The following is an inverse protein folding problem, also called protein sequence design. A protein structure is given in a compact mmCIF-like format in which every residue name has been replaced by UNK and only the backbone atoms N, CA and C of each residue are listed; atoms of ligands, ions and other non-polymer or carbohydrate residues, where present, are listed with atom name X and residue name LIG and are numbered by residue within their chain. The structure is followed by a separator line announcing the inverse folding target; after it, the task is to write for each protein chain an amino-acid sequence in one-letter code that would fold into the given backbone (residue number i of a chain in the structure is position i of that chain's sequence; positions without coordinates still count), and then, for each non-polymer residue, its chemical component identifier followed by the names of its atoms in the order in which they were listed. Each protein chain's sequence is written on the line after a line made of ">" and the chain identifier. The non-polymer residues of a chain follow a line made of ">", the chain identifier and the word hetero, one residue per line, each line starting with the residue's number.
data_IF_592019470102
#
_entry.id   IF_592019470102
#
_cell.length_a   1.000
_cell.length_b   1.000
_cell.length_c   1.000
_cell.angle_alpha   90.00
_cell.angle_beta   90.00
_cell.angle_gamma   90.00
#
_symmetry.space_group_name_H-M   'P 1'
#
loop_
_entity.id
_entity.type
_entity.pdbx_description
1 polymer ?
#
# COMPACT_ATOMS: atom_id res chain seq x y z
N UNK A 1 76.55 22.36 31.11
CA UNK A 1 74.98 22.00 31.53
C UNK A 1 74.12 22.85 30.24
N UNK A 2 73.88 22.09 29.09
CA UNK A 2 72.67 22.51 28.01
C UNK A 2 73.28 22.69 26.69
N UNK A 3 73.19 21.99 26.27
CA UNK A 3 73.16 21.68 24.71
C UNK A 3 71.81 22.68 24.16
N UNK A 4 71.63 22.93 23.58
CA UNK A 4 70.60 23.36 22.78
C UNK A 4 70.47 23.34 21.21
N UNK A 5 69.94 21.88 21.09
CA UNK A 5 69.54 21.74 19.19
C UNK A 5 68.92 22.79 18.09
N UNK A 6 69.46 22.99 17.38
CA UNK A 6 68.93 23.91 15.85
C UNK A 6 68.11 23.05 15.19
N UNK A 7 66.97 22.78 15.23
CA UNK A 7 66.41 21.89 14.20
C UNK A 7 65.90 22.33 13.18
N UNK A 8 66.51 22.30 11.98
CA UNK A 8 66.33 22.68 10.77
C UNK A 8 64.80 22.19 9.86
N UNK A 9 63.76 23.38 9.85
CA UNK A 9 62.19 23.67 8.91
C UNK A 9 62.85 22.76 7.62
N UNK A 10 62.10 21.45 7.35
CA UNK A 10 62.56 21.49 5.87
C UNK A 10 61.23 22.21 5.05
N UNK A 11 60.54 23.11 4.01
CA UNK A 11 59.73 23.02 4.00
C UNK A 11 59.35 22.25 2.69
N UNK A 12 58.15 21.53 2.80
CA UNK A 12 57.26 20.89 2.16
C UNK A 12 56.99 21.37 0.74
N UNK A 13 57.09 20.97 -0.70
CA UNK A 13 56.26 21.79 -1.61
C UNK A 13 54.66 21.53 -1.41
N UNK A 14 54.09 22.69 -1.74
CA UNK A 14 52.81 22.70 -1.98
C UNK A 14 52.33 22.18 -3.27
N UNK A 15 51.68 20.59 -3.37
CA UNK A 15 51.12 20.13 -4.27
C UNK A 15 49.67 20.78 -4.52
N UNK A 16 50.00 21.56 -5.74
CA UNK A 16 48.88 22.31 -6.36
C UNK A 16 48.43 21.21 -6.91
N UNK A 17 46.92 21.29 -6.49
CA UNK A 17 45.83 20.39 -7.35
C UNK A 17 45.11 21.34 -8.15
N UNK A 18 45.59 20.53 -9.63
CA UNK A 18 44.97 21.29 -10.71
C UNK A 18 43.58 20.90 -10.71
N UNK A 19 42.69 21.98 -10.88
CA UNK A 19 41.20 22.04 -11.14
C UNK A 19 41.15 20.79 -11.85
N UNK A 20 40.37 19.94 -11.07
CA UNK A 20 39.39 18.96 -12.45
C UNK A 20 39.12 19.88 -13.06
N UNK A 21 38.79 20.04 -13.86
CA UNK A 21 37.64 20.51 -15.11
C UNK A 21 36.42 19.78 -15.12
N UNK A 22 35.31 20.15 -14.36
CA UNK A 22 34.55 18.90 -14.50
C UNK A 22 33.85 18.79 -15.74
N UNK A 23 33.95 17.26 -16.38
CA UNK A 23 33.01 17.21 -18.00
C UNK A 23 31.74 17.79 -17.70
N UNK A 24 31.43 18.17 -18.95
CA UNK A 24 30.08 18.80 -19.26
C UNK A 24 29.31 17.24 -19.27
N UNK A 25 28.17 17.54 -18.67
CA UNK A 25 26.95 16.48 -18.85
C UNK A 25 26.07 16.75 -20.56
N UNK A 26 26.35 14.99 -20.39
CA UNK A 26 25.96 14.57 -22.32
C UNK A 26 24.66 13.66 -21.83
N UNK A 27 23.78 14.21 -22.87
CA UNK A 27 22.81 13.38 -23.07
C UNK A 27 22.83 11.88 -23.35
N UNK A 28 22.45 11.04 -22.43
CA UNK A 28 22.18 9.62 -22.94
C UNK A 28 21.09 8.92 -23.47
N UNK A 29 20.75 8.82 -24.11
CA UNK A 29 20.03 8.12 -24.87
C UNK A 29 19.45 6.82 -24.47
N UNK A 30 18.27 6.56 -23.36
CA UNK A 30 17.41 5.21 -23.31
C UNK A 30 16.12 5.41 -23.95
N UNK A 31 16.31 3.36 -24.01
CA UNK A 31 14.87 3.39 -24.81
C UNK A 31 14.75 2.40 -23.81
N UNK A 32 13.49 2.55 -23.71
CA UNK A 32 12.74 0.97 -22.55
C UNK A 32 11.34 1.37 -22.70
N UNK A 33 10.29 0.23 -22.87
CA UNK A 33 9.08 0.56 -22.82
C UNK A 33 8.46 -0.74 -21.77
N UNK A 34 7.15 0.00 -20.97
CA UNK A 34 6.73 -0.55 -19.75
C UNK A 34 5.64 -1.87 -20.35
N UNK A 35 6.28 -3.07 -20.52
CA UNK A 35 6.03 -4.78 -20.21
C UNK A 35 5.14 -5.32 -19.18
N UNK A 36 5.53 -4.51 -18.39
CA UNK A 36 5.28 -5.40 -16.55
C UNK A 36 4.41 -4.28 -15.99
N UNK A 37 3.24 -4.93 -15.18
CA UNK A 37 2.44 -4.24 -14.21
C UNK A 37 3.62 -3.64 -13.55
N UNK A 38 3.31 -2.70 -12.69
CA UNK A 38 4.66 -1.85 -11.90
C UNK A 38 4.21 -2.63 -10.41
N UNK A 39 5.33 -3.17 -9.50
CA UNK A 39 5.13 -2.90 -8.16
C UNK A 39 4.11 -2.68 -7.19
N UNK A 40 3.30 -3.12 -6.30
CA UNK A 40 2.29 -2.27 -5.54
C UNK A 40 1.38 -1.37 -6.49
N UNK A 41 1.16 -2.18 -7.47
CA UNK A 41 -0.55 -1.57 -8.05
C UNK A 41 -0.92 -2.70 -8.99
N UNK A 42 -1.89 -2.44 -9.60
CA UNK A 42 -2.90 -3.01 -10.56
C UNK A 42 -3.70 -4.20 -9.74
N UNK A 43 -4.39 -5.07 -10.97
CA UNK A 43 -5.11 -6.05 -10.39
C UNK A 43 -4.58 -7.09 -8.95
N UNK A 44 -5.27 -7.43 -7.78
CA UNK A 44 -4.59 -8.19 -7.35
C UNK A 44 -5.66 -9.15 -7.12
N UNK A 45 -5.43 -10.95 -6.85
CA UNK A 45 -5.76 -11.78 -6.66
C UNK A 45 -5.54 -11.96 -5.21
N UNK A 46 -6.44 -12.96 -4.46
CA UNK A 46 -6.62 -13.49 -3.43
C UNK A 46 -5.33 -14.43 -3.60
N UNK A 47 -4.44 -14.61 -2.25
CA UNK A 47 -3.40 -15.60 -2.07
C UNK A 47 -3.47 -16.77 -2.03
N UNK A 48 -4.76 -17.15 -2.11
CA UNK A 48 -5.34 -18.85 -2.33
C UNK A 48 -5.83 -19.02 -4.15
N UNK A 49 -5.76 -18.11 -4.59
CA UNK A 49 -6.35 -18.26 -6.16
C UNK A 49 -4.64 -18.63 -6.81
N UNK A 50 -5.19 -20.18 -7.41
CA UNK A 50 -4.29 -20.63 -8.03
C UNK A 50 -3.64 -20.19 -9.36
N UNK A 51 -4.21 -18.96 -9.92
CA UNK A 51 -4.04 -18.39 -10.88
C UNK A 51 -2.95 -17.40 -10.15
N UNK A 52 -2.17 -17.21 -9.19
CA UNK A 52 -1.59 -16.25 -8.66
C UNK A 52 0.07 -16.53 -9.23
N UNK A 53 0.23 -17.71 -9.77
CA UNK A 53 1.31 -18.10 -10.37
C UNK A 53 2.07 -17.76 -12.02
N UNK A 54 0.84 -17.61 -12.26
CA UNK A 54 0.50 -17.18 -13.95
C UNK A 54 0.17 -15.81 -14.27
N UNK A 55 -0.56 -15.25 -13.26
CA UNK A 55 -1.28 -14.00 -13.96
C UNK A 55 -0.76 -12.73 -13.36
N UNK A 56 -0.14 -11.87 -14.44
CA UNK A 56 0.25 -10.65 -14.58
C UNK A 56 0.18 -9.75 -13.40
N UNK A 57 0.18 -9.78 -12.33
CA UNK A 57 -0.12 -8.99 -11.26
C UNK A 57 1.58 -8.73 -10.42
N UNK A 58 1.25 -8.03 -9.68
CA UNK A 58 2.54 -8.00 -8.49
C UNK A 58 1.94 -7.82 -7.04
N UNK A 59 1.00 -7.78 -6.73
CA UNK A 59 -0.08 -8.09 -5.76
C UNK A 59 -0.51 -9.16 -5.17
N UNK A 60 -0.68 -10.00 -4.01
CA UNK A 60 -1.78 -10.84 -3.45
C UNK A 60 -2.16 -10.38 -1.83
N UNK A 61 -3.82 -11.02 -2.22
CA UNK A 61 -4.60 -10.39 -0.64
C UNK A 61 -4.63 -11.51 0.03
N UNK A 62 -5.13 -10.87 1.28
CA UNK A 62 -5.32 -12.07 2.30
C UNK A 62 -5.96 -11.45 3.70
N UNK A 63 -7.18 -12.18 4.62
CA UNK A 63 -6.88 -12.05 5.67
C UNK A 63 -6.33 -12.85 6.50
N UNK A 64 -6.48 -12.38 7.91
CA UNK A 64 -5.85 -12.62 9.19
C UNK A 64 -6.77 -12.15 10.22
N UNK A 65 -6.98 -12.90 10.84
CA UNK A 65 -7.50 -12.84 12.68
C UNK A 65 -6.34 -12.66 13.39
N UNK A 66 -7.15 -11.53 14.51
CA UNK A 66 -5.94 -11.45 15.26
C UNK A 66 -5.74 -13.14 16.62
N UNK A 67 -6.88 -13.63 16.30
CA UNK A 67 -6.70 -15.34 16.98
C UNK A 67 -5.79 -16.23 16.30
N UNK A 68 -5.41 -16.13 15.12
CA UNK A 68 -4.24 -16.80 14.45
C UNK A 68 -2.59 -16.24 14.99
N UNK A 69 -2.68 -15.07 15.92
CA UNK A 69 -1.15 -14.52 16.08
C UNK A 69 -1.39 -14.56 17.76
N UNK A 70 -2.57 -14.41 18.04
CA UNK A 70 -2.88 -14.38 19.73
C UNK A 70 -3.20 -15.33 20.43
N UNK A 71 -2.80 -16.31 21.43
CA UNK A 71 -3.92 -17.21 21.80
C UNK A 71 -4.24 -16.66 23.15
N UNK A 72 -2.95 -16.65 24.24
CA UNK A 72 -2.39 -15.89 25.31
C UNK A 72 -2.67 -14.66 25.42
N UNK A 73 -2.47 -13.99 26.62
CA UNK A 73 -2.24 -12.68 26.92
C UNK A 73 -0.68 -12.54 26.89
N UNK A 74 -0.54 -11.31 26.28
CA UNK A 74 0.73 -10.97 26.27
C UNK A 74 1.75 -11.81 24.91
N UNK A 75 1.17 -13.04 24.46
CA UNK A 75 2.26 -13.91 23.91
C UNK A 75 1.77 -14.12 22.37
N UNK A 76 2.66 -13.51 21.24
CA UNK A 76 2.31 -13.32 19.71
C UNK A 76 3.17 -14.66 19.48
N UNK A 77 2.17 -15.33 18.73
CA UNK A 77 2.59 -16.42 17.18
C UNK A 77 2.58 -15.89 15.78
N UNK A 78 3.58 -15.26 15.78
CA UNK A 78 3.46 -14.42 14.35
C UNK A 78 3.69 -15.14 12.76
N UNK A 79 3.67 -16.71 13.26
CA UNK A 79 4.07 -17.63 12.32
C UNK A 79 3.35 -17.89 10.90
N UNK A 80 1.63 -17.66 11.11
CA UNK A 80 0.71 -17.62 10.32
C UNK A 80 0.96 -15.83 9.43
N UNK A 81 1.74 -15.00 9.62
CA UNK A 81 2.27 -13.62 9.51
C UNK A 81 3.31 -14.06 7.97
N UNK A 82 4.46 -14.51 9.03
CA UNK A 82 5.83 -14.88 8.48
C UNK A 82 5.49 -15.90 6.69
N UNK A 83 4.69 -17.10 7.14
CA UNK A 83 4.39 -18.14 6.18
C UNK A 83 3.61 -17.05 5.53
N UNK A 84 2.77 -16.34 5.16
CA UNK A 84 1.89 -15.39 4.32
C UNK A 84 3.15 -14.87 3.29
N UNK A 85 3.64 -13.68 3.84
CA UNK A 85 3.98 -12.76 3.21
C UNK A 85 5.45 -14.03 2.52
N UNK A 86 6.23 -14.61 3.17
CA UNK A 86 7.61 -15.25 2.53
C UNK A 86 6.76 -16.57 1.26
N UNK A 87 5.38 -16.75 1.38
CA UNK A 87 4.99 -17.33 0.24
C UNK A 87 4.42 -16.38 -0.78
N UNK A 88 4.34 -15.31 -0.39
CA UNK A 88 3.88 -14.64 -1.43
C UNK A 88 5.39 -13.68 -1.94
N UNK A 89 6.06 -13.66 -1.26
CA UNK A 89 7.14 -13.13 -1.66
C UNK A 89 8.01 -14.01 -2.73
N UNK A 90 8.21 -15.19 -2.36
CA UNK A 90 8.82 -16.43 -3.22
C UNK A 90 8.28 -16.28 -4.76
N UNK A 91 6.91 -16.05 -4.91
CA UNK A 91 5.97 -15.76 -6.37
C UNK A 91 7.17 -13.86 -6.82
N UNK A 92 7.22 -13.03 -6.01
CA UNK A 92 7.78 -11.90 -6.50
C UNK A 92 6.61 -10.82 -6.69
N UNK A 93 5.92 -11.33 -5.92
CA UNK A 93 4.67 -10.16 -5.46
C UNK A 93 4.92 -9.85 -4.27
N UNK A 94 4.49 -8.88 -3.84
CA UNK A 94 3.68 -8.21 -2.08
C UNK A 94 2.56 -8.64 -1.73
N UNK A 95 2.32 -8.68 -0.32
CA UNK A 95 0.65 -8.62 0.10
C UNK A 95 0.06 -7.10 0.77
N UNK A 96 -0.74 -7.06 0.54
CA UNK A 96 -2.05 -7.01 1.29
C UNK A 96 -3.13 -7.16 2.15
N UNK A 97 -2.40 -7.28 3.53
CA UNK A 97 -3.43 -8.11 4.35
C UNK A 97 -3.89 -7.04 5.15
N UNK A 98 -5.14 -7.40 5.59
CA UNK A 98 -6.62 -7.15 5.89
C UNK A 98 -6.47 -8.12 7.63
N UNK A 99 -6.67 -7.51 8.36
CA UNK A 99 -6.90 -7.62 9.82
C UNK A 99 -8.29 -8.10 10.08
N UNK A 100 -8.84 -8.98 10.71
CA UNK A 100 -10.71 -8.67 10.86
C UNK A 100 -11.03 -9.54 12.04
N UNK A 101 -11.90 -8.94 12.97
CA UNK A 101 -12.72 -9.90 13.94
C UNK A 101 -14.06 -10.62 13.64
N UNK A 102 -14.94 -9.48 12.45
CA UNK A 102 -15.79 -10.27 12.06
C UNK A 102 -15.98 -10.82 10.76
N UNK A 103 -16.03 -12.27 10.23
CA UNK A 103 -16.55 -12.84 8.90
C UNK A 103 -17.31 -13.49 9.44
N UNK A 104 -18.54 -13.00 8.11
CA UNK A 104 -19.91 -13.91 7.80
C UNK A 104 -19.84 -15.39 7.90
N UNK A 105 -20.54 -15.98 8.78
CA UNK A 105 -20.59 -17.71 8.82
C UNK A 105 -18.89 -18.51 9.80
N UNK A 106 -18.09 -17.73 10.17
CA UNK A 106 -16.95 -17.45 11.22
C UNK A 106 -17.08 -17.36 12.81
N UNK A 107 -16.83 -18.19 13.36
CA UNK A 107 -16.41 -17.29 14.94
C UNK A 107 -15.76 -16.14 14.94
N UNK A 108 -15.64 -15.18 16.22
CA UNK A 108 -14.58 -14.41 16.29
C UNK A 108 -13.45 -14.24 16.14
N UNK A 109 -13.14 -13.35 15.07
CA UNK A 109 -11.94 -13.54 15.58
C UNK A 109 -11.03 -12.57 16.58
N UNK A 110 -11.19 -12.58 17.42
CA UNK A 110 -11.05 -12.02 18.78
C UNK A 110 -10.09 -13.15 19.83
N UNK A 111 -9.06 -13.04 20.45
CA UNK A 111 -7.96 -13.63 21.01
C UNK A 111 -8.91 -14.57 21.93
N UNK A 112 -8.62 -16.24 22.27
CA UNK A 112 -9.19 -16.93 22.82
C UNK A 112 -9.48 -16.47 24.42
N UNK A 113 -8.51 -15.97 25.13
CA UNK A 113 -7.99 -15.75 26.63
C UNK A 113 -9.21 -14.72 26.86
N UNK A 114 -9.39 -13.46 25.74
CA UNK A 114 -10.21 -12.45 26.22
C UNK A 114 -11.29 -13.35 26.01
N UNK A 115 -11.90 -13.86 24.87
CA UNK A 115 -13.61 -14.42 25.09
C UNK A 115 -13.63 -15.11 26.09
N UNK A 116 -12.54 -15.95 26.76
CA UNK A 116 -12.67 -16.99 27.79
C UNK A 116 -12.85 -15.20 29.47
N UNK A 117 -12.59 -14.63 29.62
CA UNK A 117 -13.07 -13.47 30.48
C UNK A 117 -14.58 -13.42 31.21
N UNK A 118 -14.48 -13.37 32.26
CA UNK A 118 -15.99 -13.82 32.88
C UNK A 118 -16.86 -12.72 32.27
N UNK A 119 -16.12 -11.55 32.24
CA UNK A 119 -16.90 -10.33 31.84
C UNK A 119 -17.27 -9.95 30.35
N UNK A 120 -16.46 -10.53 29.58
CA UNK A 120 -16.88 -10.97 28.27
C UNK A 120 -17.91 -11.12 27.08
N UNK A 121 -18.96 -10.11 27.07
CA UNK A 121 -20.14 -10.53 26.20
C UNK A 121 -20.21 -10.47 24.89
N UNK A 122 -18.68 -11.54 24.05
CA UNK A 122 -19.12 -11.84 23.05
C UNK A 122 -20.31 -12.58 22.36
N UNK A 123 -21.11 -12.44 20.89
CA UNK A 123 -21.97 -13.05 20.76
C UNK A 123 -21.99 -13.60 19.26
N UNK A 124 -22.79 -14.76 19.33
CA UNK A 124 -23.09 -15.55 17.82
C UNK A 124 -24.03 -15.52 17.73
N UNK A 125 -24.35 -14.50 16.38
CA UNK A 125 -25.68 -14.18 15.38
C UNK A 125 -25.95 -14.11 14.14
N UNK A 126 -27.13 -14.76 13.81
CA UNK A 126 -26.98 -15.09 11.94
C UNK A 126 -26.50 -13.34 11.50
N UNK A 127 -25.63 -13.59 10.57
CA UNK A 127 -25.86 -13.02 9.11
C UNK A 127 -25.55 -13.53 8.07
N UNK A 128 -25.84 -13.00 7.07
CA UNK A 128 -26.31 -13.62 5.87
C UNK A 128 -26.69 -14.79 5.86
N UNK A 129 -27.55 -15.31 7.04
CA UNK A 129 -28.13 -17.13 7.45
C UNK A 129 -27.12 -17.48 7.83
N UNK A 130 -26.04 -17.31 8.11
CA UNK A 130 -24.92 -18.31 8.68
C UNK A 130 -24.22 -17.68 10.71
N UNK A 131 -24.25 -18.40 11.07
CA UNK A 131 -24.03 -18.21 12.67
C UNK A 131 -22.44 -17.70 12.75
N UNK A 132 -22.75 -16.15 12.78
CA UNK A 132 -21.51 -15.37 12.84
C UNK A 132 -21.32 -14.86 13.92
N UNK A 133 -20.04 -14.87 14.81
CA UNK A 133 -19.39 -14.42 15.85
C UNK A 133 -18.95 -13.06 16.04
N UNK A 134 -19.83 -12.11 16.80
CA UNK A 134 -19.08 -10.59 17.39
C UNK A 134 -18.87 -10.54 18.18
N UNK A 135 -18.03 -9.64 18.28
CA UNK A 135 -16.48 -9.13 19.37
C UNK A 135 -17.43 -8.09 20.60
N UNK A 136 -17.32 -8.34 21.79
CA UNK A 136 -17.83 -7.40 22.41
C UNK A 136 -16.81 -5.94 22.24
N UNK A 137 -16.86 -4.97 22.10
CA UNK A 137 -16.61 -3.66 21.82
C UNK A 137 -16.27 -2.76 23.22
N UNK A 138 -17.48 -3.65 23.98
CA UNK A 138 -17.59 -2.42 25.68
C UNK A 138 -16.56 -2.93 26.34
N UNK A 139 -15.98 -4.19 25.86
CA UNK A 139 -15.03 -4.61 27.07
C UNK A 139 -13.41 -4.22 27.02
N UNK A 140 -13.04 -3.63 28.05
CA UNK A 140 -12.41 -3.14 28.06
C UNK A 140 -10.52 -3.66 27.52
N UNK A 141 -10.30 -5.02 27.62
CA UNK A 141 -9.42 -5.44 27.13
C UNK A 141 -9.04 -5.81 25.98
N UNK A 142 -10.52 -6.00 25.50
CA UNK A 142 -10.49 -6.12 23.64
C UNK A 142 -9.60 -4.58 22.87
N UNK A 143 -10.27 -3.40 23.74
CA UNK A 143 -9.87 -1.89 23.20
C UNK A 143 -7.97 -2.03 23.52
N UNK A 144 -8.11 -1.92 24.77
CA UNK A 144 -6.48 -2.23 25.05
C UNK A 144 -5.42 -3.16 23.95
N UNK A 145 -5.80 -4.80 24.14
CA UNK A 145 -5.57 -5.53 22.96
C UNK A 145 -5.28 -5.10 21.67
N UNK A 146 -6.14 -4.57 21.29
CA UNK A 146 -6.54 -4.24 19.73
C UNK A 146 -5.31 -3.26 19.37
N UNK A 147 -4.56 -1.81 20.23
CA UNK A 147 -4.16 -1.17 20.20
C UNK A 147 -2.74 -1.57 20.82
N UNK A 148 -2.71 -2.67 21.28
CA UNK A 148 -1.00 -3.34 21.55
C UNK A 148 -0.66 -4.16 20.62
N UNK A 149 -1.73 -4.78 19.81
CA UNK A 149 -1.75 -5.59 18.29
C UNK A 149 -0.74 -5.10 17.62
N UNK A 150 -1.43 -3.76 17.12
CA UNK A 150 -1.06 -2.81 16.24
C UNK A 150 0.07 -2.62 16.70
N UNK A 151 0.87 -2.00 18.02
CA UNK A 151 1.55 -1.76 18.23
C UNK A 151 3.15 -2.56 17.85
N UNK A 152 2.77 -4.12 18.09
CA UNK A 152 3.46 -5.26 17.79
C UNK A 152 3.80 -5.70 16.56
N UNK A 153 2.63 -5.29 15.85
CA UNK A 153 2.47 -5.93 14.60
C UNK A 153 3.57 -4.88 13.76
N UNK A 154 3.31 -3.58 13.97
CA UNK A 154 3.97 -2.50 12.92
C UNK A 154 5.42 -2.71 14.17
N UNK A 155 6.01 -3.05 15.01
CA UNK A 155 7.30 -2.86 15.52
C UNK A 155 8.28 -4.08 14.97
N UNK A 156 7.27 -4.94 14.19
CA UNK A 156 8.12 -5.82 13.15
C UNK A 156 7.63 -5.91 11.89
N UNK A 157 6.51 -5.46 11.03
CA UNK A 157 6.27 -5.43 9.81
C UNK A 157 6.43 -3.66 9.06
N UNK A 158 6.64 -2.88 9.71
CA UNK A 158 6.21 -1.60 9.25
C UNK A 158 6.96 -1.20 8.47
N UNK A 159 8.12 -1.92 8.29
CA UNK A 159 9.42 -2.04 7.33
C UNK A 159 9.42 -3.25 6.62
N UNK A 160 8.43 -3.94 6.55
CA UNK A 160 9.06 -5.53 5.87
C UNK A 160 8.80 -5.05 4.47
N UNK A 161 9.26 -5.46 3.26
CA UNK A 161 9.18 -5.29 2.22
C UNK A 161 7.97 -6.04 1.53
N UNK A 162 7.95 -7.56 2.13
CA UNK A 162 6.68 -8.57 1.73
C UNK A 162 5.60 -7.76 2.10
N UNK A 163 5.35 -6.63 2.32
CA UNK A 163 3.52 -6.04 3.08
C UNK A 163 4.19 -4.94 2.33
N UNK A 164 2.61 -4.49 1.06
CA UNK A 164 2.76 -3.18 0.45
C UNK A 164 1.77 -2.47 1.25
N UNK A 165 0.66 -3.26 1.88
CA UNK A 165 -0.33 -2.06 2.10
C UNK A 165 -1.39 -3.08 3.36
N UNK A 166 -1.77 -2.08 4.80
CA UNK A 166 -2.34 -2.73 5.59
C UNK A 166 -4.01 -2.65 5.38
N UNK A 167 -4.90 -3.37 5.56
CA UNK A 167 -6.03 -2.73 5.66
C UNK A 167 -6.90 -3.20 7.37
N UNK A 168 -7.33 -2.06 7.59
CA UNK A 168 -7.69 -1.94 9.06
C UNK A 168 -9.31 -1.77 9.09
N UNK A 169 -10.29 -2.20 10.25
CA UNK A 169 -10.91 -1.60 10.48
C UNK A 169 -11.98 -2.23 11.15
N UNK A 170 -13.77 -2.30 10.94
CA UNK A 170 -14.33 -2.86 12.51
C UNK A 170 -15.72 -3.59 11.54
N UNK A 171 -15.98 -4.25 12.16
CA UNK A 171 -17.28 -4.79 11.70
C UNK A 171 -16.82 -6.17 10.31
N UNK A 172 -18.25 -6.68 9.59
CA UNK A 172 -17.92 -7.25 8.63
C UNK A 172 -16.87 -7.12 7.72
N UNK A 173 -15.76 -8.39 7.44
CA UNK A 173 -14.65 -7.70 6.62
C UNK A 173 -13.45 -6.61 6.84
N UNK A 174 -13.85 -5.77 8.29
CA UNK A 174 -13.26 -4.60 8.67
C UNK A 174 -13.79 -3.82 8.02
N UNK A 175 -14.97 -3.46 7.22
CA UNK A 175 -15.14 -2.54 6.37
C UNK A 175 -16.36 -1.59 6.88
N UNK A 176 -16.38 -1.32 8.11
CA UNK A 176 -17.04 -0.39 9.18
C UNK A 176 -18.97 -0.38 8.83
N UNK A 177 -19.13 -1.92 8.77
CA UNK A 177 -20.40 -1.95 8.63
C UNK A 177 -21.06 -3.48 9.13
N UNK A 178 -21.95 -3.61 9.54
CA UNK A 178 -22.89 -4.62 9.83
C UNK A 178 -24.01 -4.52 9.35
N UNK A 179 -24.25 -4.45 8.02
CA UNK A 179 -25.74 -4.15 6.98
C UNK A 179 -26.27 -5.70 7.92
N UNK A 180 -26.07 -7.39 8.00
CA UNK A 180 -26.89 -8.10 8.61
C UNK A 180 -26.37 -8.73 10.05
N UNK A 181 -27.28 -8.76 10.93
CA UNK A 181 -27.13 -8.73 12.60
C UNK A 181 -26.56 -7.77 13.12
N UNK A 182 -26.43 -8.02 14.51
CA UNK A 182 -26.55 -6.99 15.44
C UNK A 182 -25.16 -5.97 15.76
N UNK A 183 -25.59 -4.62 15.07
CA UNK A 183 -24.84 -3.35 15.04
C UNK A 183 -25.32 -2.53 15.94
N UNK A 184 -24.21 -2.15 17.07
CA UNK A 184 -24.71 -1.87 18.44
C UNK A 184 -23.25 -0.82 18.60
N UNK A 185 -23.25 0.13 18.55
CA UNK A 185 -22.00 1.34 18.89
C UNK A 185 -21.83 1.05 20.50
N UNK A 186 -20.27 0.98 20.42
CA UNK A 186 -19.97 0.76 22.30
C UNK A 186 -20.51 -0.92 22.90
N UNK A 187 -20.98 -1.57 21.89
CA UNK A 187 -21.22 -3.33 21.75
C UNK A 187 -20.68 -3.86 21.11
N UNK A 188 -21.23 -4.60 20.09
CA UNK A 188 -21.15 -5.58 18.87
C UNK A 188 -20.03 -4.48 17.85
N UNK A 189 -20.47 -3.40 17.75
CA UNK A 189 -19.25 -3.14 16.96
C UNK A 189 -18.31 -1.28 18.09
N UNK A 190 -17.44 -0.77 17.44
CA UNK A 190 -16.49 0.16 18.60
C UNK A 190 -17.33 1.07 19.10
N UNK A 191 -17.08 1.94 19.95
CA UNK A 191 -17.62 3.26 20.08
C UNK A 191 -16.91 4.51 19.52
N UNK A 192 -17.72 5.45 18.89
CA UNK A 192 -17.14 6.60 17.92
C UNK A 192 -15.62 7.28 18.53
N UNK A 193 -15.43 6.94 20.19
CA UNK A 193 -14.84 7.44 20.61
C UNK A 193 -13.45 6.45 20.55
N UNK A 194 -13.63 4.93 20.71
CA UNK A 194 -12.69 4.43 20.27
C UNK A 194 -12.07 3.85 19.23
N UNK A 195 -13.06 4.27 18.64
CA UNK A 195 -12.98 4.43 16.53
C UNK A 195 -11.58 5.64 16.77
N UNK A 196 -12.02 6.61 17.31
CA UNK A 196 -10.98 7.49 16.49
C UNK A 196 -9.51 7.55 17.97
N UNK A 197 -9.78 6.81 18.72
CA UNK A 197 -8.79 6.54 19.62
C UNK A 197 -7.30 5.19 18.82
N UNK A 198 -8.43 4.29 18.06
CA UNK A 198 -7.38 3.58 17.52
C UNK A 198 -7.00 4.11 15.97
N UNK A 199 -7.42 5.12 15.50
CA UNK A 199 -7.29 6.08 13.87
C UNK A 199 -5.63 6.44 14.45
N UNK A 200 -5.50 7.29 16.21
CA UNK A 200 -4.62 8.17 16.24
C UNK A 200 -3.75 7.24 16.67
N UNK A 201 -3.92 6.05 17.01
CA UNK A 201 -2.96 4.69 17.38
C UNK A 201 -2.44 4.51 15.99
N UNK A 202 -3.27 3.82 15.21
CA UNK A 202 -2.43 3.21 13.81
C UNK A 202 -1.32 4.88 13.12
N UNK A 203 -2.05 5.72 13.24
CA UNK A 203 -1.35 7.30 12.99
C UNK A 203 0.13 7.13 13.40
N UNK A 204 0.32 6.81 14.60
CA UNK A 204 1.40 6.99 15.74
C UNK A 204 2.28 5.99 15.49
N UNK A 205 1.56 4.88 15.06
CA UNK A 205 2.52 3.86 14.98
C UNK A 205 2.91 3.08 13.61
N UNK A 206 2.21 3.46 12.67
CA UNK A 206 2.71 3.11 10.96
C UNK A 206 3.36 4.60 10.31
N UNK A 207 4.79 3.96 9.93
CA UNK A 207 5.47 5.59 9.45
C UNK A 207 5.76 4.92 8.22
N UNK A 208 5.99 3.76 7.77
CA UNK A 208 6.35 3.59 6.62
C UNK A 208 5.44 2.72 5.44
N UNK A 209 4.60 1.66 6.28
CA UNK A 209 3.98 0.99 5.49
C UNK A 209 2.41 1.85 5.66
N UNK A 210 1.35 1.90 4.50
CA UNK A 210 0.21 2.85 4.93
C UNK A 210 -0.77 1.68 4.99
N UNK A 211 -1.31 2.18 6.12
CA UNK A 211 -2.50 1.59 6.27
C UNK A 211 -3.78 2.48 5.39
N UNK A 212 -5.01 1.28 5.65
CA UNK A 212 -6.11 2.07 4.96
C UNK A 212 -7.47 1.34 5.79
N UNK A 213 -8.74 2.43 5.29
CA UNK A 213 -9.81 1.97 5.82
C UNK A 213 -11.10 1.70 4.59
N UNK A 214 -12.16 1.03 5.07
CA UNK A 214 -13.49 1.69 4.03
C UNK A 214 -13.45 2.89 4.32
N UNK A 215 -14.48 3.09 2.64
CA UNK A 215 -14.82 4.17 2.43
C UNK A 215 -16.26 4.00 3.19
N UNK A 216 -16.72 2.96 3.72
CA UNK A 216 -18.17 3.37 4.53
C UNK A 216 -18.00 3.96 5.86
N UNK A 217 -16.40 3.61 6.24
CA UNK A 217 -16.36 4.79 7.39
C UNK A 217 -16.76 6.22 7.06
N UNK A 218 -17.31 6.59 6.09
CA UNK A 218 -17.71 7.84 5.89
C UNK A 218 -19.20 8.01 6.57
N UNK A 219 -19.56 7.07 6.88
CA UNK A 219 -21.14 6.78 7.85
C UNK A 219 -21.02 7.37 9.00
N UNK A 220 -22.45 7.06 9.86
CA UNK A 220 -22.67 7.92 11.09
C UNK A 220 -22.09 7.00 12.08
N UNK A 221 -22.04 6.01 11.92
CA UNK A 221 -21.84 4.27 12.53
C UNK A 221 -19.97 5.20 12.54
N UNK A 222 -19.07 5.85 12.18
CA UNK A 222 -17.61 6.37 12.81
C UNK A 222 -17.73 7.75 12.32
N UNK A 223 -16.20 8.20 13.25
CA UNK A 223 -16.07 9.92 13.27
C UNK A 223 -15.88 10.59 12.40
N UNK A 224 -15.13 9.65 11.23
CA UNK A 224 -14.03 10.12 10.26
C UNK A 224 -14.69 11.42 10.07
N UNK A 225 -15.82 11.49 8.99
CA UNK A 225 -16.87 12.86 8.10
C UNK A 225 -17.12 13.74 9.00
N UNK A 226 -17.56 13.36 9.69
CA UNK A 226 -17.59 14.54 11.36
C UNK A 226 -15.92 15.50 11.77
N UNK A 227 -15.17 14.64 11.66
CA UNK A 227 -13.67 15.17 12.41
C UNK A 227 -12.91 15.56 11.16
N UNK A 228 -12.60 17.12 11.46
CA UNK A 228 -11.12 17.50 10.51
C UNK A 228 -9.91 16.88 11.36
N UNK A 229 -9.69 16.70 12.19
CA UNK A 229 -8.75 15.97 13.07
C UNK A 229 -8.15 14.14 12.19
N UNK A 230 -9.25 13.52 12.46
CA UNK A 230 -9.37 12.86 12.10
C UNK A 230 -9.20 12.43 10.29
N UNK A 231 -9.75 13.07 9.50
CA UNK A 231 -9.65 13.32 8.27
C UNK A 231 -8.43 13.86 7.83
N UNK A 232 -7.17 14.23 8.55
CA UNK A 232 -6.28 14.81 8.07
C UNK A 232 -5.18 13.54 8.48
N UNK A 233 -5.51 12.66 9.21
CA UNK A 233 -4.65 11.47 9.29
C UNK A 233 -4.58 10.92 8.05
N UNK A 234 -3.12 10.60 7.48
CA UNK A 234 -2.36 9.92 6.93
C UNK A 234 -2.99 8.04 6.97
N UNK A 235 -4.42 7.71 6.10
CA UNK A 235 -4.35 6.52 6.17
C UNK A 235 -5.07 6.46 4.68
N UNK A 236 -4.67 5.60 3.81
CA UNK A 236 -5.62 4.68 2.60
C UNK A 236 -7.08 4.38 2.59
N UNK A 237 -7.47 4.19 1.54
CA UNK A 237 -9.05 4.16 1.43
C UNK A 237 -9.47 2.98 0.61
N UNK A 238 -10.24 1.98 0.74
CA UNK A 238 -10.13 1.01 0.05
C UNK A 238 -12.21 0.88 -0.64
N UNK A 239 -12.69 0.46 -1.08
CA UNK A 239 -14.13 0.29 -1.56
C UNK A 239 -14.28 -1.12 -2.10
N UNK A 240 -15.29 -1.54 -1.11
CA UNK A 240 -15.71 -2.90 -1.38
C UNK A 240 -16.44 -3.29 -2.58
N UNK A 241 -17.03 -2.31 -3.38
CA UNK A 241 -17.90 -2.93 -4.25
C UNK A 241 -18.26 -2.10 -5.21
N UNK A 242 -16.44 -1.59 -5.91
CA UNK A 242 -16.35 -0.76 -6.87
C UNK A 242 -16.90 -1.65 -8.57
N UNK A 243 -17.82 -0.58 -9.17
CA UNK A 243 -18.19 -0.89 -10.56
C UNK A 243 -19.37 -1.25 -10.34
N UNK A 244 -20.34 -1.25 -9.49
CA UNK A 244 -21.97 -1.64 -9.58
C UNK A 244 -23.09 -0.43 -9.79
N UNK A 245 -23.86 -1.35 -10.44
CA UNK A 245 -24.69 -0.22 -10.65
C UNK A 245 -24.73 1.20 -10.14
N UNK A 246 -25.18 1.05 -8.90
CA UNK A 246 -25.07 2.19 -8.09
C UNK A 246 -23.89 3.01 -7.58
N UNK A 247 -23.14 2.32 -7.49
CA UNK A 247 -21.73 2.75 -6.81
C UNK A 247 -22.06 4.16 -7.02
N UNK A 248 -22.13 5.54 -8.24
CA UNK A 248 -22.40 6.86 -8.11
C UNK A 248 -23.46 7.50 -7.12
N UNK A 249 -24.40 6.52 -6.90
CA UNK A 249 -25.15 7.31 -5.45
C UNK A 249 -24.95 6.79 -4.52
N UNK A 250 -24.14 6.05 -3.75
CA UNK A 250 -24.01 4.90 -2.96
C UNK A 250 -22.37 5.05 -2.16
N UNK A 251 -21.45 4.82 -3.29
CA UNK A 251 -20.22 4.81 -2.97
C UNK A 251 -19.11 6.21 -2.76
N UNK A 252 -19.64 6.75 -4.23
CA UNK A 252 -18.84 8.10 -4.28
C UNK A 252 -19.60 9.04 -3.11
N UNK A 253 -20.45 9.15 -2.91
CA UNK A 253 -20.55 10.11 -1.47
C UNK A 253 -19.62 10.07 -0.50
N UNK A 254 -19.13 9.22 -0.06
CA UNK A 254 -18.11 8.43 0.51
C UNK A 254 -16.45 8.97 0.36
N UNK A 255 -16.54 8.71 -0.52
CA UNK A 255 -14.85 8.82 -1.23
C UNK A 255 -14.89 10.51 -1.12
N UNK A 256 -16.30 11.32 -1.61
CA UNK A 256 -16.14 12.82 -1.49
C UNK A 256 -16.32 12.72 -0.22
N UNK A 257 -16.51 12.73 0.55
CA UNK A 257 -16.73 12.52 2.62
C UNK A 257 -15.27 12.72 2.61
N UNK A 258 -15.06 11.99 2.41
CA UNK A 258 -12.69 11.71 2.46
C UNK A 258 -12.09 12.73 2.12
N UNK A 259 -13.09 13.39 1.13
CA UNK A 259 -11.83 14.24 0.23
C UNK A 259 -11.18 13.70 -0.52
N UNK A 260 -11.39 14.55 -2.11
CA UNK A 260 -11.36 13.31 -3.57
C UNK A 260 -9.60 13.93 -3.59
N UNK A 261 -8.74 14.44 -3.03
CA UNK A 261 -7.46 14.68 -3.00
C UNK A 261 -6.74 13.95 -2.42
N UNK A 262 -7.35 12.91 -1.37
CA UNK A 262 -6.56 11.73 -0.50
C UNK A 262 -5.33 10.78 -1.06
N UNK A 263 -5.66 10.88 -2.41
CA UNK A 263 -4.58 10.20 -2.88
C UNK A 263 -3.12 10.34 -3.54
N UNK A 264 -3.18 11.86 -3.02
CA UNK A 264 -1.72 12.73 -3.17
C UNK A 264 -0.97 12.44 -2.26
N UNK A 265 -1.76 11.62 -1.05
CA UNK A 265 -0.55 10.97 0.02
C UNK A 265 -0.71 9.85 0.87
N UNK A 266 -2.23 8.94 0.04
CA UNK A 266 -2.47 7.91 0.70
C UNK A 266 -2.96 6.86 -0.35
N UNK A 267 -2.84 5.79 -0.36
CA UNK A 267 -2.76 4.47 -1.43
C UNK A 267 -4.50 4.31 -1.72
N UNK A 268 -5.61 4.37 -2.73
CA UNK A 268 -6.76 4.15 -2.70
C UNK A 268 -6.74 2.90 -3.37
N UNK A 269 -7.59 2.56 -3.08
CA UNK A 269 -7.69 0.78 -3.82
C UNK A 269 -9.81 0.26 -3.72
N UNK A 270 -9.04 -0.91 -4.11
CA UNK A 270 -11.02 -1.48 -3.46
C UNK A 270 -10.80 -2.96 -4.14
N UNK A 271 -12.14 -3.71 -4.35
CA UNK A 271 -12.26 -4.80 -4.98
C UNK A 271 -13.46 -4.88 -5.78
N UNK A 272 -13.60 -5.41 -7.24
CA UNK A 272 -15.10 -5.56 -7.67
C UNK A 272 -16.01 -6.14 -7.22
N UNK A 273 -17.09 -5.26 -7.70
CA UNK A 273 -18.55 -5.86 -6.83
C UNK A 273 -19.13 -6.95 -6.79
N UNK A 274 -19.68 -7.95 -6.68
CA UNK A 274 -20.03 -8.74 -6.37
C UNK A 274 -21.56 -9.01 -6.44
N UNK A 275 -22.36 -7.64 -6.50
CA UNK A 275 -23.75 -7.57 -6.46
C UNK A 275 -24.67 -7.95 -7.28
N UNK A 276 -24.00 -8.18 -9.29
CA UNK A 276 -24.62 -8.92 -9.84
C UNK A 276 -23.62 -9.66 -10.62
N UNK A 277 -23.41 -11.24 -11.39
CA UNK A 277 -22.92 -11.42 -11.69
C UNK A 277 -21.98 -10.99 -13.18
N UNK A 278 -22.93 -9.82 -13.95
CA UNK A 278 -22.60 -9.11 -14.70
C UNK A 278 -20.90 -8.07 -14.68
N UNK A 279 -21.13 -7.59 -12.80
CA UNK A 279 -20.21 -6.69 -12.40
C UNK A 279 -18.69 -7.60 -12.32
N UNK A 280 -19.07 -8.99 -12.13
CA UNK A 280 -17.68 -9.71 -12.10
C UNK A 280 -17.60 -9.77 -13.87
N UNK A 281 -18.13 -10.50 -14.28
CA UNK A 281 -18.08 -10.87 -15.94
C UNK A 281 -16.94 -9.72 -16.90
N UNK A 282 -17.91 -8.42 -16.25
CA UNK A 282 -17.69 -7.20 -17.54
C UNK A 282 -16.99 -6.77 -16.56
N UNK A 283 -15.89 -6.37 -15.62
CA UNK A 283 -15.47 -5.83 -14.38
C UNK A 283 -14.31 -5.22 -16.15
N UNK A 284 -13.75 -5.73 -16.31
CA UNK A 284 -12.97 -5.15 -17.12
C UNK A 284 -12.45 -5.45 -18.83
N UNK A 285 -14.03 -5.48 -19.54
CA UNK A 285 -14.69 -5.44 -20.69
C UNK A 285 -14.21 -4.07 -21.10
N UNK A 286 -14.27 -3.45 -22.12
CA UNK A 286 -13.85 -2.29 -23.14
C UNK A 286 -14.90 -1.36 -22.49
N UNK A 287 -16.23 -1.51 -21.81
CA UNK A 287 -17.49 -0.52 -21.90
C UNK A 287 -17.65 -1.06 -20.17
N UNK A 288 -17.17 -1.72 -19.45
CA UNK A 288 -17.26 -2.12 -18.12
C UNK A 288 -18.60 -2.74 -17.94
N UNK A 289 -19.26 -2.79 -16.79
CA UNK A 289 -20.28 -4.10 -16.81
C UNK A 289 -21.63 -2.69 -16.29
N UNK A 290 -21.41 -1.26 -16.30
CA UNK A 290 -22.32 -0.14 -16.65
C UNK A 290 -21.97 0.80 -17.34
N UNK A 291 -21.24 0.37 -18.53
CA UNK A 291 -21.22 1.75 -19.44
C UNK A 291 -19.81 2.60 -19.04
N UNK A 292 -19.20 2.13 -17.97
CA UNK A 292 -17.71 3.32 -17.63
C UNK A 292 -16.50 1.64 -18.15
N UNK A 293 -15.69 2.06 -18.85
CA UNK A 293 -14.55 1.25 -18.82
C UNK A 293 -13.79 1.69 -17.45
N UNK A 294 -12.80 0.53 -16.58
CA UNK A 294 -12.13 0.26 -16.09
C UNK A 294 -11.00 1.16 -15.62
N UNK A 295 -10.57 1.28 -16.44
CA UNK A 295 -9.44 2.43 -16.68
C UNK A 295 -10.08 4.17 -16.36
N UNK A 296 -11.01 4.86 -16.49
CA UNK A 296 -11.65 5.86 -16.52
C UNK A 296 -12.45 5.60 -14.96
N UNK A 297 -12.55 4.82 -14.76
CA UNK A 297 -13.31 4.71 -13.29
C UNK A 297 -12.20 4.75 -11.95
N UNK A 298 -10.88 4.20 -12.42
CA UNK A 298 -9.29 3.98 -12.10
C UNK A 298 -8.70 5.37 -11.74
N UNK A 299 -8.71 6.00 -12.77
CA UNK A 299 -8.39 7.56 -12.85
C UNK A 299 -9.10 8.44 -11.92
N UNK A 300 -11.01 8.27 -12.13
CA UNK A 300 -11.54 9.09 -11.35
C UNK A 300 -11.37 9.19 -9.94
N UNK A 301 -10.84 8.07 -9.40
CA UNK A 301 -10.64 7.56 -8.26
C UNK A 301 -9.03 7.43 -7.44
N UNK A 302 -8.13 7.77 -8.61
CA UNK A 302 -6.73 7.87 -8.51
C UNK A 302 -6.02 5.67 -7.69
N UNK A 303 -7.00 5.34 -8.17
CA UNK A 303 -6.38 3.59 -7.80
C UNK A 303 -5.34 3.64 -8.29
N UNK A 304 -5.20 2.77 -7.44
CA UNK A 304 -3.38 1.87 -6.75
C UNK A 304 -3.66 0.95 -7.09
N UNK A 305 -4.67 0.14 -6.81
CA UNK A 305 -4.98 -1.58 -7.26
C UNK A 305 -6.44 -1.97 -7.09
N UNK A 306 -6.42 -2.95 -7.39
CA UNK A 306 -7.97 -3.42 -7.59
C UNK A 306 -8.15 -4.73 -7.08
N UNK A 307 -8.62 -5.47 -6.49
CA UNK A 307 -9.24 -6.80 -5.96
C UNK A 307 -10.33 -7.24 -6.89
N UNK A 308 -10.02 -8.04 -7.55
CA UNK A 308 -10.31 -8.84 -8.68
C UNK A 308 -10.18 -10.21 -9.34
N UNK A 309 -9.84 -10.86 -8.33
CA UNK A 309 -10.29 -12.07 -7.87
C UNK A 309 -10.40 -13.31 -9.11
N UNK A 310 -11.93 -13.17 -9.19
CA UNK A 310 -12.45 -14.01 -10.47
C UNK A 310 -11.89 -12.86 -11.59
N UNK A 311 -11.12 -12.45 -11.93
CA UNK A 311 -10.53 -11.72 -13.69
C UNK A 311 -10.01 -12.43 -13.96
N UNK A 312 -9.43 -13.86 -14.04
CA UNK A 312 -8.07 -14.66 -14.48
C UNK A 312 -9.27 -15.47 -15.16
N UNK A 313 -10.61 -15.88 -14.58
CA UNK A 313 -11.56 -17.15 -15.21
C UNK A 313 -12.46 -16.34 -16.57
N UNK A 314 -12.40 -14.51 -16.20
CA UNK A 314 -13.38 -14.11 -17.64
C UNK A 314 -12.28 -13.24 -18.34
N UNK A 315 -11.43 -13.17 -18.45
CA UNK A 315 -10.32 -12.28 -19.26
C UNK A 315 -8.53 -12.92 -19.34
N UNK A 316 -8.87 -12.76 -20.58
CA UNK A 316 -6.84 -12.83 -21.01
C UNK A 316 -6.04 -12.40 -20.00
N UNK A 317 -4.84 -12.93 -19.92
CA UNK A 317 -3.46 -12.43 -19.16
C UNK A 317 -3.30 -10.60 -19.84
N UNK A 318 -3.34 -10.35 -20.89
CA UNK A 318 -3.15 -8.81 -21.57
C UNK A 318 -4.14 -8.23 -21.33
N UNK A 319 -5.36 -8.51 -21.00
CA UNK A 319 -6.09 -7.61 -20.41
C UNK A 319 -5.57 -7.30 -18.86
N UNK A 320 -5.43 -8.14 -18.06
CA UNK A 320 -4.90 -7.79 -16.65
C UNK A 320 -3.86 -7.19 -16.98
N UNK A 321 -3.15 -6.94 -17.78
CA UNK A 321 -1.85 -6.55 -17.33
C UNK A 321 -2.08 -4.82 -17.99
N UNK A 322 -2.99 -5.06 -19.17
CA UNK A 322 -3.42 -3.69 -19.25
C UNK A 322 -4.27 -2.70 -18.15
N UNK A 323 -5.46 -3.55 -17.59
CA UNK A 323 -5.99 -3.12 -16.38
C UNK A 323 -4.61 -2.61 -14.95
N UNK A 324 -4.04 -3.63 -15.07
CA UNK A 324 -2.43 -3.21 -14.24
C UNK A 324 -2.03 -2.25 -14.68
N UNK A 325 -1.93 -2.03 -15.31
CA UNK A 325 -0.86 -0.75 -15.88
C UNK A 325 -1.64 0.66 -16.02
N UNK A 326 -2.93 0.54 -16.26
CA UNK A 326 -3.76 1.53 -15.82
C UNK A 326 -4.28 2.28 -14.41
N UNK A 327 -3.56 1.60 -13.18
CA UNK A 327 -3.23 1.63 -12.10
C UNK A 327 -2.24 2.15 -11.72
N UNK A 328 -2.29 3.56 -10.36
CA UNK A 328 -1.18 3.80 -9.58
C UNK A 328 0.07 4.10 -10.60
N UNK A 329 1.23 4.35 -10.89
CA UNK A 329 2.21 5.75 -10.89
C UNK A 329 3.02 4.33 -11.91
N UNK A 330 3.36 5.28 -12.75
CA UNK A 330 4.05 4.99 -14.57
C UNK A 330 4.96 6.12 -14.82
N UNK A 331 6.01 5.42 -14.64
CA UNK A 331 7.36 6.58 -14.88
C UNK A 331 8.16 6.56 -16.14
N UNK A 332 8.36 8.27 -16.27
CA UNK A 332 8.41 8.42 -17.67
C UNK A 332 10.07 8.84 -17.81
N UNK A 333 11.24 8.61 -18.13
CA UNK A 333 12.58 9.19 -17.81
C UNK A 333 12.40 10.10 -19.15
N UNK A 334 12.06 11.22 -18.90
CA UNK A 334 12.18 12.71 -20.03
C UNK A 334 13.65 13.06 -20.37
N UNK A 335 14.48 12.95 -19.33
CA UNK A 335 16.11 14.01 -19.53
C UNK A 335 17.02 12.18 -18.93
N UNK A 336 17.81 11.93 -19.28
CA UNK A 336 19.20 11.65 -18.52
C UNK A 336 20.34 12.19 -19.26
N UNK A 337 21.14 12.96 -18.35
CA UNK A 337 22.30 13.24 -18.65
C UNK A 337 23.63 12.78 -17.48
N UNK A 338 24.74 12.98 -18.66
CA UNK A 338 25.92 12.34 -17.28
C UNK A 338 27.17 12.79 -18.21
N UNK A 339 28.16 13.07 -16.89
CA UNK A 339 29.50 13.06 -17.03
C UNK A 339 29.99 12.49 -16.35
N UNK A 340 31.52 12.16 -15.94
CA UNK A 340 32.12 11.18 -15.95
C UNK A 340 32.12 10.85 -14.20
N UNK A 341 31.51 11.92 -13.68
CA UNK A 341 31.43 11.83 -11.77
C UNK A 341 30.11 11.92 -11.51
N UNK A 342 29.12 12.43 -12.55
CA UNK A 342 27.63 12.97 -12.33
C UNK A 342 26.61 12.22 -13.62
N UNK A 343 25.23 12.47 -12.67
CA UNK A 343 24.14 12.16 -13.23
C UNK A 343 23.45 13.20 -13.16
N UNK A 344 22.28 14.11 -14.27
CA UNK A 344 21.22 14.04 -14.14
C UNK A 344 19.89 14.04 -14.62
N UNK A 345 19.00 12.96 -13.72
CA UNK A 345 17.83 12.46 -14.46
C UNK A 345 16.60 13.08 -14.35
N UNK A 346 15.83 13.36 -15.12
CA UNK A 346 14.53 14.01 -14.92
C UNK A 346 13.33 12.74 -15.47
N UNK A 347 12.41 12.41 -14.50
CA UNK A 347 11.34 12.07 -14.62
C UNK A 347 10.27 12.36 -14.15
N UNK A 348 8.76 12.28 -14.93
CA UNK A 348 7.63 12.36 -15.05
C UNK A 348 6.73 11.27 -14.67
N UNK A 349 5.82 11.16 -13.81
CA UNK A 349 5.13 9.87 -13.66
C UNK A 349 3.47 10.32 -14.37
N UNK A 350 3.64 9.65 -15.27
CA UNK A 350 2.44 9.51 -16.69
C UNK A 350 1.24 8.58 -15.47
N UNK A 351 1.33 7.81 -14.44
CA UNK A 351 0.35 6.97 -13.85
C UNK A 351 -0.78 7.79 -13.25
N UNK A 352 -2.00 7.31 -12.91
CA UNK A 352 -2.96 8.16 -12.08
C UNK A 352 -2.67 8.21 -10.70
N UNK A 353 -1.69 7.79 -9.81
CA UNK A 353 -1.42 8.12 -8.85
C UNK A 353 -0.05 7.95 -8.51
N UNK A 354 0.47 8.74 -7.29
CA UNK A 354 2.12 8.29 -7.10
C UNK A 354 2.24 6.90 -6.36
N UNK A 355 3.34 6.97 -6.40
CA UNK A 355 4.46 5.39 -5.32
C UNK A 355 4.37 6.23 -3.83
N UNK A 356 3.97 5.06 -2.83
CA UNK A 356 3.69 6.15 -1.81
C UNK A 356 4.97 5.63 -1.15
N UNK A 357 6.00 4.98 -1.74
CA UNK A 357 6.74 4.47 -0.91
C UNK A 357 8.35 5.13 -1.07
N UNK A 358 9.54 5.28 -0.79
CA UNK A 358 11.15 6.04 -1.19
C UNK A 358 11.43 5.19 -2.35
N UNK A 359 11.56 5.85 -3.26
CA UNK A 359 11.81 4.87 -4.66
C UNK A 359 13.24 6.32 -5.05
N UNK A 360 14.19 5.54 -5.69
CA UNK A 360 15.16 6.86 -5.86
C UNK A 360 16.03 6.16 -7.16
N UNK A 361 16.26 6.90 -8.01
CA UNK A 361 16.81 7.04 -9.39
C UNK A 361 18.37 6.97 -8.78
N UNK A 362 18.73 6.10 -9.10
CA UNK A 362 20.28 4.88 -9.32
C UNK A 362 20.92 5.58 -10.18
N UNK A 363 22.03 5.87 -10.51
CA UNK A 363 23.00 5.32 -11.86
C UNK A 363 24.43 4.35 -11.04
N UNK A 364 24.50 3.21 -11.50
CA UNK A 364 25.53 2.40 -11.55
C UNK A 364 25.87 2.14 -9.87
N UNK A 365 24.34 1.96 -10.03
CA UNK A 365 24.17 1.47 -7.83
C UNK A 365 24.32 2.86 -7.10
N UNK A 366 24.80 3.74 -7.22
CA UNK A 366 24.73 5.39 -6.57
C UNK A 366 23.31 5.83 -6.65
N UNK A 367 22.29 6.14 -5.57
CA UNK A 367 21.06 6.53 -5.24
C UNK A 367 21.41 8.01 -5.57
N UNK A 368 20.21 8.87 -6.24
CA UNK A 368 19.96 10.05 -5.97
C UNK A 368 19.58 10.75 -4.28
N UNK A 369 20.08 11.84 -3.71
CA UNK A 369 19.47 12.29 -2.51
C UNK A 369 18.01 12.42 -2.37
N UNK A 370 17.31 12.53 -3.67
CA UNK A 370 15.55 13.08 -3.65
C UNK A 370 15.24 11.12 -4.16
N UNK A 371 14.41 11.28 -3.57
CA UNK A 371 13.34 10.03 -4.07
C UNK A 371 12.15 10.66 -4.66
N UNK A 372 11.37 9.68 -5.28
CA UNK A 372 9.96 9.73 -6.13
C UNK A 372 8.90 10.06 -5.57
N UNK A 373 8.96 9.13 -4.05
CA UNK A 373 7.98 9.17 -3.27
C UNK A 373 6.95 10.51 -3.43
N UNK A 374 5.65 10.02 -3.80
CA UNK A 374 4.73 11.17 -3.96
C UNK A 374 4.69 12.12 -5.06
N UNK A 375 5.56 11.77 -5.97
CA UNK A 375 5.52 12.79 -7.01
C UNK A 375 3.95 12.03 -8.30
N UNK A 376 3.09 13.66 -8.52
CA UNK A 376 2.25 13.06 -8.81
C UNK A 376 2.02 13.27 -10.08
N UNK A 377 1.02 13.11 -10.35
CA UNK A 377 0.74 12.37 -12.17
C UNK A 377 0.92 13.72 -12.78
N UNK A 378 1.29 14.05 -13.76
CA UNK A 378 2.08 14.39 -14.98
C UNK A 378 3.36 15.74 -14.00
N UNK A 379 3.49 15.77 -12.74
CA UNK A 379 4.80 15.85 -12.36
C UNK A 379 5.93 15.45 -12.70
N UNK A 380 6.62 16.69 -12.68
CA UNK A 380 8.03 16.17 -13.24
C UNK A 380 9.10 16.31 -12.00
N UNK A 381 10.27 15.83 -11.43
CA UNK A 381 11.16 15.51 -10.48
C UNK A 381 12.75 14.91 -11.06
N UNK A 382 13.10 16.40 -10.84
CA UNK A 382 15.03 16.31 -11.49
C UNK A 382 16.12 15.82 -10.64
N UNK A 383 16.19 14.84 -10.93
CA UNK A 383 17.34 14.13 -9.60
C UNK A 383 18.61 14.65 -9.63
N UNK A 384 19.56 14.70 -9.01
CA UNK A 384 21.39 14.72 -9.27
C UNK A 384 22.02 13.42 -8.10
N UNK A 385 22.75 12.81 -9.27
CA UNK A 385 23.29 11.38 -8.82
C UNK A 385 24.82 11.58 -8.69
N UNK A 386 25.42 11.78 -7.29
CA UNK A 386 26.56 11.68 -7.88
C UNK A 386 27.76 10.42 -8.03
N UNK A 387 27.09 9.82 -9.54
CA UNK A 387 27.36 9.03 -10.49
C UNK A 387 27.37 9.20 -11.60
N UNK A 388 28.47 9.00 -13.15
CA UNK A 388 28.21 9.17 -13.99
C UNK A 388 29.18 7.93 -14.52
N UNK A 389 29.83 8.08 -15.73
CA UNK A 389 30.53 7.26 -16.42
C UNK A 389 30.23 7.65 -18.33
N UNK A 390 31.29 6.74 -18.79
CA UNK A 390 30.93 6.75 -20.47
C UNK A 390 29.32 6.12 -20.82
N UNK A 391 29.23 4.87 -19.93
CA UNK A 391 28.10 4.06 -20.44
C UNK A 391 27.13 4.31 -18.88
N UNK A 392 26.53 4.81 -18.27
CA UNK A 392 25.93 4.86 -17.14
C UNK A 392 24.70 4.66 -17.01
N UNK A 393 24.57 3.16 -16.26
CA UNK A 393 23.57 2.14 -16.46
C UNK A 393 22.25 2.73 -15.27
N UNK A 394 21.06 3.39 -15.54
CA UNK A 394 19.81 3.88 -14.74
C UNK A 394 19.00 3.15 -14.27
N UNK A 395 19.14 3.09 -13.29
CA UNK A 395 17.85 2.24 -12.47
C UNK A 395 16.88 3.31 -11.38
N UNK A 396 15.53 2.67 -10.76
CA UNK A 396 15.20 3.21 -9.57
C UNK A 396 15.13 2.45 -8.50
N UNK A 397 15.44 2.70 -7.97
CA UNK A 397 15.89 1.82 -6.39
C UNK A 397 14.78 1.93 -5.12
N UNK A 398 14.50 0.65 -4.96
CA UNK A 398 13.33 1.26 -3.31
C UNK A 398 13.93 -0.36 -2.42
N UNK A 399 14.00 -0.14 -1.02
CA UNK A 399 14.37 -0.60 -0.38
C UNK A 399 12.71 -1.47 0.22
N UNK A 400 11.52 -1.24 -0.57
CA UNK A 400 9.91 -2.05 -0.25
C UNK A 400 9.98 -2.78 -1.26
N UNK A 401 10.69 -3.36 -1.88
CA UNK A 401 10.45 -4.22 -3.22
C UNK A 401 11.32 -5.67 -2.59
N UNK A 402 10.63 -6.63 -2.99
CA UNK A 402 10.83 -7.98 -2.72
C UNK A 402 12.09 -8.38 -3.78
N UNK A 403 12.84 -9.40 -3.63
CA UNK A 403 13.61 -9.82 -4.79
C UNK A 403 13.21 -10.62 -5.55
N UNK A 404 13.61 -10.06 -6.62
CA UNK A 404 13.17 -9.92 -8.50
C UNK A 404 11.91 -9.15 -8.80
N UNK A 405 11.32 -8.43 -8.14
CA UNK A 405 10.91 -6.74 -8.51
C UNK A 405 11.90 -5.75 -8.64
N UNK A 406 11.42 -5.24 -9.42
CA UNK A 406 11.93 -4.14 -9.88
C UNK A 406 11.40 -2.86 -10.86
N UNK A 407 11.06 -1.71 -10.19
CA UNK A 407 10.84 -0.24 -10.51
C UNK A 407 11.12 0.10 -12.01
N UNK A 408 9.87 -0.48 -13.24
CA UNK A 408 10.57 -0.07 -14.55
C UNK A 408 9.84 1.60 -14.95
N UNK A 409 10.99 1.89 -15.97
CA UNK A 409 10.54 3.28 -16.39
C UNK A 409 9.99 3.00 -18.35
N UNK A 410 9.27 4.10 -18.59
CA UNK A 410 9.15 3.81 -20.09
C UNK A 410 10.48 5.46 -20.41
N UNK A 411 11.18 5.14 -21.67
CA UNK A 411 12.18 6.20 -22.02
C UNK A 411 12.27 6.02 -23.56
N UNK A 412 12.41 7.08 -24.41
CA UNK A 412 12.47 7.53 -25.72
C UNK A 412 10.87 6.92 -26.47
N UNK A 413 11.59 7.21 -27.53
CA UNK A 413 10.17 7.12 -28.61
C UNK A 413 9.99 5.49 -29.16
#
# INVERSE_FOLDING_TARGET
>A
MRHSLFAAIASLPLLTSSPVTADDLVPIALKSTLTDVQPMTGIVLWSTNEKVETAPIQLEYSYLTYSQVVREKGTYDWSAVETLLDTVARRKHQTILRWHDTYVGQPSGVPAYIQALPDYKGQTAPSEKKPTGFPDWSHPELRRFTLEFFTKFAERYDRDPRLAFVQVGFGLWSEYHIYDGPMVLGKTFPSLDYQGEFARHLAATFRETPWMISVDAAGDQAPYAASPELLGLRFGLFDDSFNHAKHKASNEPNWVAFGLDRWKRSPTGGEFSFFEKKDQRLALAPKGPHGIPFADHAAKFHISFMIGDGQPDYQKPDVLRKAGLACGYRFEVTRFAAASDRSEVTITNRGIAPFYYDAYPAVNGVRSGESLRGLLPDESRMCRITAGGTAPKLTIESDRLVPGQAISYQAGP
#
